data_IF_950797079269
#
_entry.id   IF_950797079269
#
_cell.length_a   1.000
_cell.length_b   1.000
_cell.length_c   1.000
_cell.angle_alpha   90.00
_cell.angle_beta   90.00
_cell.angle_gamma   90.00
#
_symmetry.space_group_name_H-M   'P 1'
#
loop_
_entity.id
_entity.type
_entity.pdbx_description
1 polymer ?
#
# COMPACT_ATOMS: atom_id res chain seq x y z
N UNK A 1 3.28 8.35 -1.76
CA UNK A 1 3.79 9.29 -2.49
C UNK A 1 2.51 10.77 -2.44
N UNK A 2 2.99 11.86 -2.15
CA UNK A 2 2.74 12.88 -2.21
C UNK A 2 1.96 13.85 -3.88
N UNK A 3 1.76 12.69 -4.81
CA UNK A 3 1.19 13.22 -6.13
C UNK A 3 0.58 12.12 -6.70
N UNK A 4 -0.82 12.47 -6.47
CA UNK A 4 -2.05 11.67 -7.29
C UNK A 4 -1.72 10.68 -8.53
N UNK A 5 -2.25 9.77 -9.15
CA UNK A 5 -2.00 9.17 -10.11
C UNK A 5 -0.87 8.71 -10.73
N UNK A 6 0.56 8.36 -9.78
CA UNK A 6 1.16 7.65 -9.76
C UNK A 6 1.69 5.83 -9.81
N UNK A 7 0.39 5.67 -9.54
CA UNK A 7 -0.23 3.89 -9.24
C UNK A 7 0.27 3.43 -8.81
N UNK A 8 0.00 4.00 -7.07
CA UNK A 8 0.13 2.95 -6.02
C UNK A 8 -1.12 2.45 -5.72
N UNK A 9 -2.34 2.28 -5.67
CA UNK A 9 -3.38 1.48 -5.62
C UNK A 9 -3.22 0.28 -6.45
N UNK A 10 -2.94 0.38 -7.53
CA UNK A 10 -2.65 -0.52 -8.94
C UNK A 10 -1.04 -1.34 -8.20
N UNK A 11 -0.28 -0.97 -7.43
CA UNK A 11 0.76 -1.44 -7.15
C UNK A 11 0.87 -2.32 -6.15
N UNK A 12 0.09 -1.30 -5.07
CA UNK A 12 -0.87 -2.52 -3.56
C UNK A 12 -1.66 -3.19 -4.18
N UNK A 13 -2.84 -3.13 -5.47
CA UNK A 13 -3.37 -4.40 -5.51
C UNK A 13 -2.54 -5.76 -6.21
N UNK A 14 -1.66 -5.77 -7.03
CA UNK A 14 -0.55 -6.92 -7.50
C UNK A 14 0.53 -7.11 -6.47
N UNK A 15 0.69 -5.83 -5.43
CA UNK A 15 1.67 -6.96 -4.79
C UNK A 15 0.71 -7.56 -3.96
N UNK A 16 -0.40 -7.01 -3.10
CA UNK A 16 -0.94 -7.81 -2.28
C UNK A 16 -1.43 -9.39 -2.89
N UNK A 17 -1.32 -9.48 -4.20
CA UNK A 17 -1.82 -10.62 -5.05
C UNK A 17 -0.36 -11.53 -5.24
N UNK A 18 0.68 -10.90 -5.52
CA UNK A 18 1.85 -11.63 -5.91
C UNK A 18 2.44 -12.17 -4.51
N UNK A 19 2.18 -11.13 -2.79
CA UNK A 19 2.48 -12.36 -1.69
C UNK A 19 1.35 -13.36 -1.27
N UNK A 20 0.55 -12.98 -1.38
CA UNK A 20 -0.58 -13.99 -1.26
C UNK A 20 -0.70 -15.83 -2.34
N UNK A 21 -0.39 -15.15 -3.72
CA UNK A 21 0.37 -15.89 -4.15
C UNK A 21 1.38 -16.98 -3.65
N UNK A 22 2.46 -16.30 -2.91
CA UNK A 22 3.40 -17.24 -2.84
C UNK A 22 3.15 -18.04 -0.85
N UNK A 23 1.75 -17.69 -0.90
CA UNK A 23 1.23 -18.73 0.93
C UNK A 23 0.81 -17.46 1.58
N UNK A 24 1.50 -16.42 2.00
CA UNK A 24 1.42 -15.43 2.94
C UNK A 24 0.07 -14.92 2.97
N UNK A 25 -0.27 -14.80 3.95
CA UNK A 25 -1.32 -14.51 4.87
C UNK A 25 -1.59 -12.86 4.57
N UNK A 26 -2.31 -12.31 3.79
CA UNK A 26 -2.39 -11.10 3.41
C UNK A 26 -3.53 -10.05 3.30
N UNK A 27 -3.09 -8.85 4.27
CA UNK A 27 -4.15 -7.93 4.70
C UNK A 27 -4.56 -6.73 3.40
N UNK A 28 -5.41 -6.07 3.02
CA UNK A 28 -5.05 -4.75 2.26
C UNK A 28 -6.09 -4.07 2.29
N UNK A 29 -5.69 -2.68 3.17
CA UNK A 29 -6.65 -1.55 3.53
C UNK A 29 -6.60 -0.28 2.28
N UNK A 30 -7.41 -0.41 1.99
CA UNK A 30 -7.88 0.90 1.26
C UNK A 30 -7.85 2.47 2.53
N UNK A 31 -6.88 3.04 2.22
CA UNK A 31 -7.24 4.55 3.39
C UNK A 31 -7.01 5.38 2.35
N UNK A 32 -7.61 5.76 1.17
CA UNK A 32 -8.57 6.80 0.40
C UNK A 32 -9.79 6.76 1.06
N UNK A 33 -10.33 7.73 1.49
CA UNK A 33 -11.86 7.97 1.37
C UNK A 33 -12.21 8.98 0.13
N UNK A 34 -11.37 9.39 -0.41
CA UNK A 34 -12.32 10.61 -1.26
C UNK A 34 -12.27 9.40 -2.88
N UNK A 35 -11.66 8.57 -3.02
CA UNK A 35 -11.33 7.71 -4.07
C UNK A 35 -10.71 6.39 -4.09
N UNK A 36 -12.31 5.43 -3.19
CA UNK A 36 -11.59 4.41 -2.51
C UNK A 36 -11.50 3.68 -4.22
N UNK A 37 -10.53 2.80 -4.45
CA UNK A 37 -10.14 1.90 -5.65
C UNK A 37 -9.49 0.40 -5.81
N UNK A 38 -9.20 0.29 -4.34
CA UNK A 38 -8.09 -0.99 -4.43
C UNK A 38 -9.55 -1.96 -3.77
N UNK A 39 -10.00 -2.38 -3.54
CA UNK A 39 -11.37 -2.88 -3.15
C UNK A 39 -11.65 -3.57 -5.14
N UNK A 40 -12.11 -2.55 -5.59
CA UNK A 40 -12.41 -2.97 -6.92
C UNK A 40 -11.15 -3.24 -7.93
N UNK A 41 -9.89 -2.95 -7.42
CA UNK A 41 -8.74 -3.55 -8.39
C UNK A 41 -8.23 -4.75 -8.05
N UNK A 42 -9.11 -5.65 -6.40
CA UNK A 42 -8.87 -6.85 -6.18
C UNK A 42 -10.08 -7.88 -6.21
N UNK A 43 -11.04 -6.90 -6.81
CA UNK A 43 -12.06 -8.10 -7.62
C UNK A 43 -13.11 -8.09 -6.24
N UNK A 44 -13.49 -7.13 -5.28
CA UNK A 44 -14.46 -6.95 -3.94
C UNK A 44 -15.47 -6.22 -4.26
N UNK A 45 -15.34 -5.38 -5.38
CA UNK A 45 -16.10 -4.68 -5.29
C UNK A 45 -17.81 -5.12 -5.27
N UNK A 46 -18.46 -3.86 -4.27
CA UNK A 46 -20.17 -4.22 -4.10
C UNK A 46 -19.49 -5.78 -3.05
N UNK A 47 -18.66 -6.37 -2.36
CA UNK A 47 -18.93 -7.49 -1.68
C UNK A 47 -18.96 -6.55 -0.03
N UNK A 48 -20.30 -7.38 0.50
CA UNK A 48 -20.84 -6.77 1.41
C UNK A 48 -19.93 -7.62 2.99
N UNK A 49 -18.77 -6.47 3.82
CA UNK A 49 -18.78 -6.92 4.89
C UNK A 49 -19.16 -7.94 5.86
N UNK A 50 -19.08 -8.68 6.40
CA UNK A 50 -19.33 -9.64 7.14
C UNK A 50 -19.46 -9.03 8.96
N UNK A 51 -20.49 -9.01 9.77
CA UNK A 51 -20.84 -8.86 11.05
C UNK A 51 -20.22 -9.51 11.67
N UNK A 52 -19.72 -9.10 12.21
CA UNK A 52 -19.28 -10.00 13.80
C UNK A 52 -19.47 -9.03 14.96
N UNK A 53 -19.58 -9.96 16.33
CA UNK A 53 -19.84 -9.63 17.72
C UNK A 53 -18.70 -8.85 18.41
N UNK A 54 -17.08 -8.74 17.30
CA UNK A 54 -16.00 -8.02 17.97
C UNK A 54 -15.26 -7.30 17.01
N UNK A 55 -16.05 -7.17 15.55
CA UNK A 55 -15.74 -6.40 14.53
C UNK A 55 -16.56 -6.44 13.24
N UNK A 56 -16.06 -5.71 12.57
CA UNK A 56 -16.38 -6.15 10.45
C UNK A 56 -15.04 -7.01 10.03
N UNK A 57 -15.68 -8.57 9.30
CA UNK A 57 -14.78 -9.31 8.34
C UNK A 57 -14.50 -8.70 7.46
N UNK A 58 -13.16 -8.89 7.16
CA UNK A 58 -13.05 -7.96 5.70
C UNK A 58 -13.41 -9.33 4.91
N UNK A 59 -13.92 -8.17 3.32
CA UNK A 59 -13.69 -9.10 2.68
C UNK A 59 -12.44 -10.56 1.83
N UNK A 60 -13.42 -11.31 1.17
CA UNK A 60 -11.95 -12.12 0.44
C UNK A 60 -11.56 -11.89 -1.09
N UNK A 61 -10.84 -11.36 -1.51
CA UNK A 61 -10.34 -11.06 -3.01
C UNK A 61 -10.47 -12.73 -3.58
N UNK A 62 -10.67 -12.85 -4.77
CA UNK A 62 -10.18 -14.29 -5.40
C UNK A 62 -8.52 -14.67 -5.61
N UNK A 63 -7.58 -13.71 -5.20
CA UNK A 63 -6.56 -13.69 -4.99
C UNK A 63 -5.91 -14.12 -3.85
N UNK A 64 -7.23 -14.60 -2.54
CA UNK A 64 -6.96 -14.71 -1.50
C UNK A 64 -6.60 -13.84 -0.41
N UNK A 65 -6.57 -12.46 -0.86
CA UNK A 65 -6.37 -11.35 -0.19
C UNK A 65 -7.42 -10.73 1.06
N UNK A 66 -7.32 -10.82 2.33
CA UNK A 66 -8.38 -10.40 3.09
C UNK A 66 -8.62 -8.49 2.70
N UNK A 67 -9.49 -8.42 2.30
CA UNK A 67 -9.86 -6.88 1.71
C UNK A 67 -10.27 -5.49 2.99
N UNK A 68 -10.10 -4.53 2.47
CA UNK A 68 -11.52 -3.41 3.49
C UNK A 68 -11.19 -2.35 2.35
N UNK A 69 -12.19 -1.77 2.00
CA UNK A 69 -12.35 -0.64 1.04
C UNK A 69 -13.54 0.46 1.80
N UNK A 70 -13.40 1.50 1.49
CA UNK A 70 -14.22 2.71 2.05
C UNK A 70 -15.00 2.37 1.17
N UNK A 71 -15.33 1.95 0.05
CA UNK A 71 -16.20 1.78 -1.37
C UNK A 71 -17.22 0.48 -0.28
N UNK A 72 -16.91 -0.12 0.31
CA UNK A 72 -17.40 -1.05 1.03
C UNK A 72 -18.11 -0.48 2.13
N UNK A 73 -17.68 0.17 2.62
CA UNK A 73 -18.95 1.21 3.75
C UNK A 73 -19.42 2.00 3.35
N UNK A 74 -19.21 2.59 2.24
CA UNK A 74 -20.45 3.20 1.75
C UNK A 74 -21.91 3.16 1.03
N UNK A 75 -22.17 1.76 0.48
CA UNK A 75 -22.89 1.21 -0.03
C UNK A 75 -23.92 0.59 0.80
N UNK A 76 -24.20 1.01 2.07
CA UNK A 76 -24.91 0.11 3.11
C UNK A 76 -26.12 1.36 3.61
N UNK A 77 -26.94 1.26 3.15
CA UNK A 77 -28.05 2.18 3.98
C UNK A 77 -28.48 2.16 5.27
N UNK A 78 -28.29 0.54 5.38
CA UNK A 78 -29.08 0.07 6.38
C UNK A 78 -27.20 0.22 7.97
N UNK A 79 -25.98 0.03 7.23
CA UNK A 79 -25.35 -0.42 8.27
C UNK A 79 -25.26 0.79 9.53
N UNK A 80 -24.60 0.63 11.20
CA UNK A 80 -25.18 1.64 11.79
C UNK A 80 -23.50 2.89 11.88
N UNK A 81 -23.70 3.18 10.82
CA UNK A 81 -22.73 3.80 10.78
C UNK A 81 -22.54 5.47 11.61
N UNK A 82 -22.27 5.08 12.46
CA UNK A 82 -21.43 6.36 13.80
C UNK A 82 -20.97 7.56 12.93
N UNK A 83 -20.74 7.37 11.64
CA UNK A 83 -20.39 8.27 10.66
C UNK A 83 -21.41 9.18 9.80
N UNK A 84 -22.56 9.06 10.33
CA UNK A 84 -23.62 9.85 9.80
C UNK A 84 -24.14 10.72 10.77
N UNK A 85 -22.76 11.83 11.08
CA UNK A 85 -23.82 13.05 11.73
C UNK A 85 -23.51 14.27 10.49
N UNK A 86 -25.02 14.56 9.87
CA UNK A 86 -25.21 15.26 8.74
C UNK A 86 -24.74 17.03 9.41
N UNK A 87 -23.84 17.71 8.87
CA UNK A 87 -24.35 19.13 9.02
C UNK A 87 -23.13 19.99 8.96
N UNK A 88 -21.75 19.71 9.25
CA UNK A 88 -20.30 20.51 10.14
C UNK A 88 -19.91 20.52 8.72
N UNK A 89 -19.78 21.14 7.31
CA UNK A 89 -19.11 21.69 6.32
C UNK A 89 -17.40 21.83 7.00
N UNK A 90 -16.65 21.68 7.28
CA UNK A 90 -15.05 22.26 7.44
C UNK A 90 -13.89 21.78 7.52
N UNK A 91 -12.98 22.00 6.95
CA UNK A 91 -11.64 20.83 6.67
C UNK A 91 -10.99 20.82 7.95
N UNK A 92 -11.55 21.17 8.88
CA UNK A 92 -11.15 20.13 10.45
C UNK A 92 -11.90 18.92 11.25
N UNK A 93 -13.55 18.83 10.54
CA UNK A 93 -14.23 18.06 10.46
C UNK A 93 -13.79 16.83 9.61
N UNK A 94 -13.51 17.21 8.45
CA UNK A 94 -12.92 15.98 7.31
C UNK A 94 -11.39 15.36 7.64
N UNK A 95 -10.70 16.31 8.16
CA UNK A 95 -9.38 15.70 8.86
C UNK A 95 -9.63 14.80 10.24
N UNK A 96 -10.33 15.08 10.78
CA UNK A 96 -10.81 14.39 12.25
C UNK A 96 -11.71 12.40 12.16
N UNK A 97 -12.45 13.19 10.79
CA UNK A 97 -13.19 11.82 9.85
C UNK A 97 -11.82 10.84 9.45
N UNK A 98 -11.28 11.22 8.42
CA UNK A 98 -10.15 10.63 8.02
C UNK A 98 -9.33 9.83 8.83
N UNK A 99 -9.00 10.35 10.05
CA UNK A 99 -8.41 9.83 11.47
C UNK A 99 -9.47 8.94 12.28
N UNK A 100 -10.47 9.42 12.05
CA UNK A 100 -11.23 7.88 12.70
C UNK A 100 -11.64 7.16 12.00
N UNK A 101 -11.82 6.85 10.70
CA UNK A 101 -11.53 5.93 9.71
C UNK A 101 -10.88 4.97 9.37
N UNK A 102 -9.34 5.97 9.79
CA UNK A 102 -8.08 4.83 9.56
C UNK A 102 -7.97 4.11 11.04
N UNK A 103 -8.38 4.73 11.86
CA UNK A 103 -8.38 3.69 13.02
C UNK A 103 -9.33 2.88 13.44
N UNK A 104 -10.64 3.05 12.54
CA UNK A 104 -11.49 1.47 12.56
C UNK A 104 -11.07 0.68 11.45
N UNK A 105 -10.59 1.18 10.02
CA UNK A 105 -10.26 -0.04 9.82
C UNK A 105 -9.12 -0.89 10.14
N UNK A 106 -8.21 0.00 11.24
CA UNK A 106 -6.59 -0.58 11.30
C UNK A 106 -7.32 -1.23 12.76
N UNK A 107 -7.95 -0.85 13.74
CA UNK A 107 -8.76 -1.57 15.16
C UNK A 107 -9.98 -2.41 14.85
N UNK A 108 -10.97 -1.90 14.18
CA UNK A 108 -12.09 -2.90 14.39
C UNK A 108 -12.58 -3.85 13.12
N UNK A 109 -11.60 -4.22 12.70
CA UNK A 109 -11.13 -5.06 11.39
C UNK A 109 -10.94 -6.57 11.86
N UNK A 110 -11.80 -7.27 12.07
CA UNK A 110 -11.06 -8.71 12.45
C UNK A 110 -10.15 -9.35 11.38
N UNK A 111 -8.54 -9.12 11.56
CA UNK A 111 -7.92 -9.26 9.85
C UNK A 111 -7.51 -10.91 10.92
N UNK A 112 -7.77 -11.22 11.79
CA UNK A 112 -7.01 -12.48 12.74
C UNK A 112 -5.44 -12.76 12.24
N UNK A 113 -4.90 -13.54 11.88
CA UNK A 113 -3.76 -13.37 11.60
C UNK A 113 -3.19 -12.99 10.62
N UNK A 114 -2.18 -12.19 10.43
CA UNK A 114 -1.77 -11.60 9.19
C UNK A 114 0.40 -11.87 9.12
N UNK A 115 0.61 -12.16 7.88
CA UNK A 115 1.87 -11.87 7.65
C UNK A 115 2.16 -10.44 6.90
N UNK A 116 1.62 -9.89 7.18
CA UNK A 116 1.53 -8.73 5.57
C UNK A 116 0.04 -7.73 6.00
N UNK A 117 -0.04 -6.82 6.29
CA UNK A 117 -0.91 -5.65 5.79
C UNK A 117 -0.39 -4.82 5.54
N UNK A 118 -1.26 -4.61 4.25
CA UNK A 118 -0.77 -2.82 3.14
C UNK A 118 -1.66 -2.38 3.51
N UNK A 119 -1.46 -0.93 3.96
CA UNK A 119 -1.88 -0.13 3.94
C UNK A 119 -1.92 1.30 2.18
N UNK A 120 -2.99 0.82 1.87
CA UNK A 120 -3.29 2.14 0.56
C UNK A 120 -3.24 3.73 0.71
N UNK A 121 -2.22 4.31 0.76
CA UNK A 121 -2.66 6.04 1.80
C UNK A 121 -2.94 6.56 0.72
N UNK A 122 -3.87 7.41 0.89
CA UNK A 122 -4.10 8.21 -0.29
C UNK A 122 -2.81 9.44 -0.51
N UNK A 123 -2.87 10.21 -1.29
CA UNK A 123 -1.82 10.99 -2.03
C UNK A 123 -1.66 12.20 -1.20
N UNK A 124 -0.82 12.89 -0.54
CA UNK A 124 -0.50 14.00 0.41
C UNK A 124 0.49 13.35 1.42
N UNK A 125 1.45 14.40 1.90
CA UNK A 125 2.28 14.22 2.97
C UNK A 125 2.09 14.37 4.15
N UNK A 126 0.78 15.28 4.72
CA UNK A 126 -0.37 15.26 5.81
C UNK A 126 -0.96 14.10 6.04
N UNK A 127 -1.39 13.46 4.81
CA UNK A 127 -2.18 11.61 5.13
C UNK A 127 -1.12 10.88 5.87
N UNK A 128 -0.05 10.84 5.25
CA UNK A 128 1.43 10.09 5.48
C UNK A 128 1.21 10.10 7.07
N UNK A 129 1.69 11.73 7.60
CA UNK A 129 1.97 11.69 8.77
C UNK A 129 1.04 11.37 10.02
N UNK A 130 -0.23 11.53 9.53
CA UNK A 130 -1.46 11.05 10.59
C UNK A 130 -1.22 9.61 10.60
N UNK A 131 -1.31 8.49 9.18
CA UNK A 131 -1.02 7.57 9.83
C UNK A 131 -0.18 6.99 10.63
N UNK A 132 1.10 7.28 10.47
CA UNK A 132 2.13 7.02 11.33
C UNK A 132 2.18 7.70 12.72
N UNK A 133 1.26 8.45 12.86
CA UNK A 133 1.11 8.84 14.39
C UNK A 133 -0.44 7.60 15.06
N UNK A 134 -0.98 7.34 13.99
CA UNK A 134 -1.86 6.10 14.28
C UNK A 134 -1.57 4.98 14.31
N UNK A 135 -0.28 4.54 13.90
CA UNK A 135 0.72 3.40 13.89
C UNK A 135 2.14 3.46 13.68
N UNK A 136 2.34 3.79 15.17
CA UNK A 136 3.56 3.81 15.46
C UNK A 136 4.39 2.72 15.41
N UNK A 137 4.24 1.28 14.85
CA UNK A 137 5.25 0.36 14.58
C UNK A 137 4.96 0.10 13.11
N UNK A 138 5.47 1.05 12.48
CA UNK A 138 5.45 0.98 10.97
C UNK A 138 7.29 0.18 10.74
N UNK A 139 6.45 -1.48 9.78
CA UNK A 139 7.62 -1.82 9.58
C UNK A 139 8.49 -1.35 8.01
N UNK A 140 7.47 -1.23 7.26
CA UNK A 140 8.23 -1.03 5.76
C UNK A 140 7.16 0.17 5.34
N UNK A 141 7.81 1.33 4.83
CA UNK A 141 7.35 2.40 3.63
C UNK A 141 7.88 2.24 2.11
N UNK A 142 6.47 2.17 1.42
CA UNK A 142 7.51 1.89 0.08
C UNK A 142 6.44 3.41 -0.23
N UNK A 143 7.40 4.29 -0.74
CA UNK A 143 7.39 5.52 -1.96
C UNK A 143 6.86 5.08 -3.39
N UNK A 144 5.96 5.06 -3.76
CA UNK A 144 5.84 4.74 -5.13
C UNK A 144 6.01 6.43 -5.65
N UNK A 145 6.58 6.86 -6.89
CA UNK A 145 7.05 7.71 -8.14
C UNK A 145 7.31 7.05 -9.11
N UNK A 146 7.26 8.02 -9.80
CA UNK A 146 7.86 8.36 -11.24
C UNK A 146 8.91 8.69 -11.39
N UNK A 147 9.96 8.57 -12.26
CA UNK A 147 11.20 9.10 -12.56
C UNK A 147 11.21 10.40 -13.14
N UNK A 148 10.44 11.20 -12.52
CA UNK A 148 10.02 12.77 -12.78
C UNK A 148 10.97 13.66 -11.69
N UNK A 149 11.78 14.56 -12.41
CA UNK A 149 12.08 15.92 -11.37
C UNK A 149 11.26 16.32 -10.30
N UNK A 150 9.95 16.56 -10.78
CA UNK A 150 9.29 17.04 -9.85
C UNK A 150 9.01 15.96 -8.71
N UNK A 151 8.75 14.84 -8.98
CA UNK A 151 8.35 13.47 -7.94
C UNK A 151 9.83 13.78 -6.57
N UNK A 152 10.89 14.23 -6.88
CA UNK A 152 12.07 14.20 -6.44
C UNK A 152 11.89 14.97 -5.16
N UNK A 153 11.46 16.51 -5.33
CA UNK A 153 10.85 17.34 -3.76
C UNK A 153 10.09 16.34 -3.27
N UNK A 154 8.87 15.89 -3.55
CA UNK A 154 7.76 15.35 -3.00
C UNK A 154 8.18 14.12 -2.17
N UNK A 155 9.48 13.39 -2.98
CA UNK A 155 10.76 12.22 -2.16
C UNK A 155 10.78 12.07 -1.00
N UNK A 156 11.64 13.48 -1.11
CA UNK A 156 12.24 14.22 0.24
C UNK A 156 11.67 14.67 1.16
N UNK A 157 10.53 15.65 1.02
CA UNK A 157 9.50 15.65 1.74
C UNK A 157 9.28 14.40 2.92
N UNK A 158 8.48 13.05 2.13
CA UNK A 158 8.58 11.51 2.95
C UNK A 158 9.16 11.32 3.83
N UNK A 159 10.61 11.68 2.74
CA UNK A 159 11.53 10.52 3.34
C UNK A 159 11.71 11.61 4.90
N UNK A 160 11.83 12.65 4.74
CA UNK A 160 12.41 13.46 5.91
C UNK A 160 10.89 13.31 7.24
N UNK A 161 9.36 12.85 6.87
CA UNK A 161 8.39 12.35 7.62
C UNK A 161 8.86 11.20 8.04
N UNK A 162 8.99 10.02 7.26
CA UNK A 162 9.13 8.52 7.91
C UNK A 162 10.46 8.48 8.81
N UNK A 163 11.57 9.19 8.77
CA UNK A 163 12.59 9.23 9.55
C UNK A 163 12.43 9.84 10.94
N UNK A 164 11.19 10.70 10.71
CA UNK A 164 11.09 11.36 12.12
C UNK A 164 9.89 10.54 12.40
N UNK A 165 9.33 9.82 12.14
CA UNK A 165 8.07 8.56 12.85
C UNK A 165 8.83 7.00 12.98
N UNK A 166 9.60 7.14 12.85
CA UNK A 166 10.64 5.63 13.21
C UNK A 166 10.11 4.56 12.23
N UNK A 167 9.96 4.94 11.04
CA UNK A 167 9.65 3.34 10.46
C UNK A 167 10.94 2.64 9.77
N UNK A 168 10.72 1.55 10.25
CA UNK A 168 11.71 0.39 10.19
C UNK A 168 12.76 0.24 8.78
N UNK A 169 12.04 0.48 7.68
CA UNK A 169 12.40 0.49 6.29
C UNK A 169 11.65 1.33 5.49
N UNK A 170 12.49 2.01 4.73
CA UNK A 170 11.67 3.04 3.76
C UNK A 170 12.52 2.96 2.52
N UNK A 171 11.58 2.30 1.43
CA UNK A 171 11.72 2.16 -0.30
C UNK A 171 11.19 3.23 -1.23
N UNK A 172 11.60 2.89 -2.16
CA UNK A 172 10.94 3.68 -3.16
C UNK A 172 10.84 2.72 -4.59
N UNK A 173 9.74 2.85 -5.15
CA UNK A 173 9.12 2.25 -6.04
C UNK A 173 8.82 3.05 -7.04
N UNK A 174 10.26 3.25 -8.40
CA UNK A 174 10.00 3.66 -9.14
C UNK A 174 8.80 3.35 -10.55
N UNK A 175 7.75 3.82 -10.33
CA UNK A 175 6.64 2.96 -11.60
C UNK A 175 6.80 4.14 -12.86
N UNK A 176 6.59 3.51 -14.08
CA UNK A 176 6.52 3.93 -15.41
C UNK A 176 7.58 4.12 -15.74
N UNK A 177 8.49 3.65 -14.95
CA UNK A 177 10.01 4.14 -15.73
C UNK A 177 10.70 4.25 -17.23
N UNK A 178 9.62 2.69 -18.38
CA UNK A 178 9.83 3.02 -19.42
C UNK A 178 8.21 2.35 -19.49
N UNK A 179 8.01 2.53 -21.04
CA UNK A 179 6.95 1.48 -22.15
C UNK A 179 6.77 0.61 -22.50
N UNK A 180 6.27 -0.63 -22.00
CA UNK A 180 6.15 -1.85 -22.80
C UNK A 180 5.68 -1.81 -23.97
N UNK A 181 5.94 -2.09 -24.95
CA UNK A 181 5.72 -2.42 -26.51
C UNK A 181 4.76 -3.91 -26.39
N UNK A 182 3.11 -3.46 -26.65
CA UNK A 182 2.28 -5.03 -26.37
C UNK A 182 2.69 -5.79 -27.58
N UNK A 183 2.92 -5.28 -28.46
CA UNK A 183 3.57 -6.50 -29.43
C UNK A 183 4.52 -6.96 -29.59
N UNK A 184 5.52 -6.40 -29.34
CA UNK A 184 7.06 -6.96 -28.87
C UNK A 184 7.66 -7.03 -27.62
N UNK A 185 7.53 -6.92 -26.80
CA UNK A 185 7.62 -6.75 -25.55
C UNK A 185 8.69 -5.84 -25.23
N UNK A 186 9.25 -5.38 -26.09
CA UNK A 186 10.00 -4.34 -26.33
C UNK A 186 9.78 -3.14 -25.00
N UNK A 187 11.09 -2.81 -24.07
CA UNK A 187 10.90 -1.72 -22.77
C UNK A 187 11.81 -0.29 -23.71
N UNK A 188 10.64 0.89 -23.70
CA UNK A 188 11.10 2.09 -24.37
C UNK A 188 11.26 3.42 -23.40
N UNK A 189 12.06 3.83 -22.87
CA UNK A 189 12.20 5.15 -21.95
C UNK A 189 11.19 5.99 -22.72
N UNK A 190 10.19 6.12 -21.23
CA UNK A 190 9.43 7.02 -21.05
C UNK A 190 9.90 8.79 -20.59
N UNK A 191 10.91 8.23 -19.75
CA UNK A 191 11.71 9.85 -19.05
C UNK A 191 12.96 9.87 -19.39
N UNK A 192 13.58 10.84 -19.85
CA UNK A 192 14.81 10.88 -20.24
C UNK A 192 15.91 10.56 -19.34
N UNK A 193 17.16 10.19 -19.53
CA UNK A 193 18.00 9.52 -18.42
C UNK A 193 17.87 8.82 -17.07
N UNK A 194 18.81 8.86 -16.26
CA UNK A 194 18.62 7.54 -14.88
C UNK A 194 17.80 8.07 -13.90
N UNK A 195 16.55 8.58 -14.13
CA UNK A 195 15.61 9.28 -13.27
C UNK A 195 15.67 8.47 -11.89
N UNK A 196 15.76 6.98 -12.56
CA UNK A 196 15.19 6.05 -10.91
C UNK A 196 16.67 5.92 -10.13
N UNK A 197 17.90 5.65 -10.43
CA UNK A 197 18.92 5.98 -10.04
C UNK A 197 19.65 7.53 -9.46
N UNK A 198 19.07 8.55 -9.58
CA UNK A 198 19.27 9.58 -9.68
C UNK A 198 18.15 10.09 -8.34
N UNK A 199 17.19 8.90 -7.90
CA UNK A 199 15.90 9.63 -7.26
C UNK A 199 16.78 8.79 -5.87
N UNK A 200 17.30 7.76 -6.06
CA UNK A 200 17.96 6.86 -5.17
C UNK A 200 19.95 7.89 -4.68
N UNK A 201 19.99 8.34 -5.43
CA UNK A 201 21.33 9.31 -5.51
C UNK A 201 20.84 10.13 -3.95
N UNK A 202 20.18 10.87 -4.49
CA UNK A 202 19.46 12.06 -4.24
C UNK A 202 18.50 12.03 -2.56
N UNK A 203 18.03 11.18 -2.50
CA UNK A 203 17.36 10.09 -1.32
C UNK A 203 17.85 9.96 -0.34
N UNK A 204 19.10 9.24 -1.07
CA UNK A 204 19.39 8.30 0.02
C UNK A 204 18.90 7.31 0.62
N UNK A 205 17.74 6.86 -0.81
CA UNK A 205 16.64 5.52 -0.71
C UNK A 205 17.01 4.45 -1.24
N UNK A 206 16.77 3.31 -1.05
CA UNK A 206 17.24 2.48 -2.17
C UNK A 206 15.48 1.96 -3.40
N UNK A 207 15.81 1.97 -4.32
CA UNK A 207 14.99 1.40 -5.14
C UNK A 207 14.79 -0.09 -5.06
N UNK A 208 14.08 -0.33 -4.71
CA UNK A 208 13.18 -1.98 -4.42
C UNK A 208 12.67 -2.37 -5.83
N UNK A 209 12.37 -1.93 -6.75
CA UNK A 209 11.83 -1.92 -7.85
C UNK A 209 11.39 -1.14 -8.76
N UNK A 210 11.77 -1.00 -10.22
CA UNK A 210 11.45 -0.53 -11.54
C UNK A 210 10.61 -0.85 -12.16
N UNK A 211 9.00 -0.20 -12.07
CA UNK A 211 7.98 -0.81 -12.95
C UNK A 211 7.85 -0.40 -14.33
N UNK A 212 8.23 -0.78 -15.90
CA UNK A 212 7.75 0.11 -16.75
C UNK A 212 6.24 -0.17 -16.86
N UNK A 213 5.44 1.33 -17.59
CA UNK A 213 4.23 1.44 -17.95
C UNK A 213 4.25 0.12 -18.97
N UNK A 214 2.72 -0.84 -18.40
CA UNK A 214 2.11 -1.23 -18.91
C UNK A 214 0.65 -1.22 -19.41
N UNK A 215 0.11 -1.11 -20.04
CA UNK A 215 -1.56 -0.70 -20.14
C UNK A 215 -2.03 -1.82 -19.61
N UNK A 216 -1.52 -3.01 -19.90
CA UNK A 216 -2.57 -4.42 -19.23
C UNK A 216 -2.54 -3.92 -18.00
N UNK A 217 -1.33 -3.89 -17.04
CA UNK A 217 -1.90 -3.33 -15.48
C UNK A 217 -2.68 -2.79 -15.22
N UNK A 218 -3.27 -1.69 -15.81
CA UNK A 218 -4.62 -0.80 -16.05
C UNK A 218 -5.66 -1.42 -16.28
N UNK A 219 -5.81 -2.51 -17.56
CA UNK A 219 -6.93 -2.97 -17.33
C UNK A 219 -6.91 -4.20 -16.57
N UNK A 220 -6.13 -4.55 -16.20
CA UNK A 220 -6.45 -6.09 -15.11
C UNK A 220 -6.80 -5.17 -13.95
N UNK A 221 -6.10 -3.98 -13.42
CA UNK A 221 -6.55 -3.59 -12.51
C UNK A 221 -8.27 -3.37 -12.80
N UNK A 222 -8.46 -2.34 -13.88
CA UNK A 222 -9.93 -2.20 -13.68
C UNK A 222 -11.23 -3.43 -13.66
N UNK A 223 -10.28 -4.61 -14.18
CA UNK A 223 -11.08 -5.74 -14.04
C UNK A 223 -11.29 -6.37 -13.03
N UNK A 224 -10.97 -5.74 -11.79
CA UNK A 224 -10.92 -6.46 -10.48
C UNK A 224 -9.89 -7.67 -10.46
N UNK A 225 -8.66 -8.09 -11.59
CA UNK A 225 -8.13 -9.60 -11.62
C UNK A 225 -6.99 -8.67 -11.84
N UNK A 226 -5.55 -8.81 -10.73
CA UNK A 226 -4.27 -8.25 -10.64
C UNK A 226 -3.46 -9.13 -11.47
N UNK A 227 -2.54 -8.21 -12.37
CA UNK A 227 -1.78 -8.50 -13.41
C UNK A 227 -0.85 -9.75 -13.21
N UNK A 228 -0.31 -9.52 -12.23
CA UNK A 228 0.63 -11.06 -11.42
C UNK A 228 -0.14 -12.22 -11.69
N UNK A 229 -1.77 -12.34 -11.82
CA UNK A 229 -2.03 -13.38 -11.30
C UNK A 229 -2.71 -13.34 -13.21
N UNK A 230 -2.90 -13.10 -13.51
CA UNK A 230 -3.50 -13.10 -15.43
C UNK A 230 -2.17 -13.48 -16.33
N UNK A 231 -1.02 -12.65 -16.06
CA UNK A 231 0.24 -12.47 -16.75
C UNK A 231 1.21 -12.70 -16.13
N UNK A 232 1.55 -13.62 -15.34
CA UNK A 232 2.99 -13.38 -14.32
C UNK A 232 4.11 -13.20 -15.12
N UNK A 233 3.91 -13.56 -17.02
CA UNK A 233 5.38 -13.71 -17.10
C UNK A 233 5.47 -12.09 -17.81
N UNK A 234 4.51 -11.19 -17.79
CA UNK A 234 4.78 -9.66 -18.12
C UNK A 234 5.83 -8.98 -17.08
N UNK A 235 6.85 -8.37 -18.10
CA UNK A 235 7.85 -7.34 -17.67
C UNK A 235 6.99 -6.84 -15.75
N UNK A 236 6.00 -6.17 -16.20
CA UNK A 236 5.54 -5.48 -15.46
C UNK A 236 5.33 -6.22 -13.87
N UNK A 237 4.85 -7.86 -14.64
CA UNK A 237 4.44 -8.22 -12.98
C UNK A 237 6.07 -9.17 -12.61
N UNK A 238 7.01 -9.54 -12.97
CA UNK A 238 8.21 -9.71 -13.12
C UNK A 238 8.94 -8.68 -12.02
N UNK A 239 8.72 -7.06 -12.46
CA UNK A 239 8.62 -6.02 -11.23
C UNK A 239 8.63 -6.03 -10.01
N UNK A 240 6.93 -6.38 -10.55
CA UNK A 240 6.34 -6.58 -8.97
C UNK A 240 6.47 -8.19 -8.26
N UNK A 241 7.03 -8.99 -8.88
CA UNK A 241 7.78 -10.12 -8.20
C UNK A 241 9.32 -9.72 -7.65
N UNK A 242 9.69 -9.27 -8.12
CA UNK A 242 11.07 -8.06 -7.25
C UNK A 242 10.70 -7.52 -6.23
N UNK A 243 9.87 -6.81 -6.61
CA UNK A 243 9.28 -6.28 -4.95
C UNK A 243 8.79 -6.72 -3.69
N UNK A 244 8.16 -7.93 -4.18
CA UNK A 244 7.87 -8.73 -3.46
C UNK A 244 8.83 -9.10 -2.42
N UNK A 245 9.69 -9.87 -3.04
CA UNK A 245 10.82 -10.69 -2.72
C UNK A 245 11.62 -9.76 -1.51
N UNK A 246 11.37 -8.60 -2.29
CA UNK A 246 12.50 -7.10 -1.12
C UNK A 246 11.37 -6.83 -0.02
N UNK A 247 10.03 -7.00 -0.29
CA UNK A 247 9.01 -6.83 0.99
C UNK A 247 9.09 -7.86 1.97
N UNK A 248 9.57 -9.25 1.17
CA UNK A 248 9.02 -10.49 2.23
C UNK A 248 10.82 -10.61 3.21
N UNK A 249 12.54 -9.92 2.56
CA UNK A 249 13.04 -10.48 3.10
C UNK A 249 13.08 -8.97 4.68
N UNK A 250 12.64 -8.29 4.37
CA UNK A 250 12.51 -7.20 5.09
C UNK A 250 11.22 -7.53 6.66
N UNK A 251 10.08 -8.85 6.10
CA UNK A 251 9.20 -9.04 6.74
C UNK A 251 9.45 -10.35 8.04
N UNK A 252 9.61 -9.79 9.39
CA UNK A 252 10.37 -11.03 10.49
C UNK A 252 11.65 -10.19 10.99
N UNK A 253 11.91 -9.51 10.52
CA UNK A 253 13.74 -9.10 10.94
C UNK A 253 13.56 -8.31 12.53
N UNK A 254 11.94 -8.30 12.85
CA UNK A 254 11.63 -8.08 14.22
C UNK A 254 11.47 -9.03 15.00
N UNK A 255 10.96 -10.14 14.25
CA UNK A 255 10.70 -11.16 15.32
C UNK A 255 11.53 -12.08 16.27
N UNK A 256 12.97 -11.95 15.60
CA UNK A 256 13.84 -12.87 16.19
C UNK A 256 14.93 -11.88 17.08
N UNK A 257 14.95 -10.44 17.60
CA UNK A 257 15.70 -9.60 18.41
C UNK A 257 15.02 -9.77 19.64
N UNK A 258 13.76 -10.49 19.85
CA UNK A 258 13.06 -10.21 21.10
C UNK A 258 13.35 -11.13 22.18
N UNK A 259 14.34 -12.58 21.82
CA UNK A 259 14.77 -13.75 23.03
C UNK A 259 16.20 -14.04 22.85
N UNK A 260 16.79 -13.48 23.61
CA UNK A 260 18.50 -12.85 24.21
C UNK A 260 19.01 -12.14 25.02
N UNK A 261 17.92 -11.61 25.67
CA UNK A 261 18.14 -10.72 27.06
C UNK A 261 18.29 -11.71 28.33
N UNK A 262 19.41 -12.67 28.50
CA UNK A 262 19.41 -13.58 30.28
C UNK A 262 20.09 -12.52 30.81
N UNK A 263 19.34 -12.14 31.75
CA UNK A 263 19.05 -11.41 32.97
C UNK A 263 20.06 -11.91 33.85
N UNK A 264 21.37 -11.57 34.10
CA UNK A 264 22.76 -11.87 34.94
C UNK A 264 22.50 -11.67 36.05
N UNK A 265 21.50 -12.27 36.87
CA UNK A 265 21.69 -11.62 38.56
C UNK A 265 23.09 -12.06 38.93
N UNK A 266 23.17 -10.66 39.40
CA UNK A 266 24.07 -10.26 40.29
C UNK A 266 24.09 -10.82 41.95
N UNK A 267 24.65 -11.74 42.15
CA UNK A 267 25.32 -12.03 43.27
C UNK A 267 25.88 -10.89 43.94
N UNK A 268 25.99 -10.75 45.50
CA UNK A 268 26.48 -10.45 46.78
C UNK A 268 26.39 -8.94 46.68
#
# INVERSE_FOLDING_TARGET
>A
SGKGGVGKSAITANLAAALAGRGLTVGAADADLNGPSLGRMLGVSGARLGDLPSGVAPAQSPSGVRVISMEMLQNEEDAPLRWREPGMGGFIWQSTLETGVLREVLGDVEWGELDVLLVDVPPGTDKIGRLLELVPEVDQMLLVTTPSETARFVVSKSVRMARGAAVGTVALVANMVGHTCPECGHVSELFSGDGSKRLEEESGIPVWAEIPFDPRLGAATDSGTPLVTTDPDAHSSQAIFTLADRVEEHVGIRGDDTIGGTVKEADS
#
